data_IF_439094390695
#
_entry.id   IF_439094390695
#
_cell.length_a   1.000
_cell.length_b   1.000
_cell.length_c   1.000
_cell.angle_alpha   90.00
_cell.angle_beta   90.00
_cell.angle_gamma   90.00
#
_symmetry.space_group_name_H-M   'P 1'
#
loop_
_entity.id
_entity.type
_entity.pdbx_description
1 polymer ?
#
# COMPACT_ATOMS: atom_id res chain seq x y z
N UNK A 1 22.58 -1.87 4.23
CA UNK A 1 23.34 -0.68 4.16
C UNK A 1 24.61 -0.61 3.65
N UNK A 2 25.53 -1.64 4.27
CA UNK A 2 26.91 -1.57 3.83
C UNK A 2 26.78 -3.03 2.49
N UNK A 3 26.41 -3.94 1.61
CA UNK A 3 25.76 -3.90 0.94
C UNK A 3 25.94 -3.11 -0.39
N UNK A 4 24.91 -2.10 -0.02
CA UNK A 4 24.25 -1.23 -0.92
C UNK A 4 25.61 -0.22 -1.33
N UNK A 5 25.92 0.26 -0.28
CA UNK A 5 27.36 1.31 -0.31
C UNK A 5 28.71 0.33 -0.60
N UNK A 6 28.79 -0.69 -0.79
CA UNK A 6 30.20 -1.20 -1.34
C UNK A 6 29.79 -1.60 -2.58
N UNK A 7 28.82 -1.80 -3.02
CA UNK A 7 28.08 -1.86 -4.64
C UNK A 7 28.38 -0.51 -5.00
N UNK A 8 28.49 0.57 -4.49
CA UNK A 8 28.01 1.49 -5.08
C UNK A 8 29.73 2.02 -5.35
N UNK A 9 30.55 1.85 -4.35
CA UNK A 9 31.65 2.20 -4.54
C UNK A 9 32.59 1.29 -5.30
N UNK A 10 32.11 0.59 -5.22
CA UNK A 10 32.52 -0.87 -6.81
C UNK A 10 31.73 0.05 -7.95
N UNK A 11 31.53 1.07 -8.37
CA UNK A 11 30.52 1.62 -9.71
C UNK A 11 29.76 0.45 -9.98
N UNK A 12 28.79 -0.07 -9.43
CA UNK A 12 27.39 -1.51 -9.71
C UNK A 12 26.40 -0.36 -9.57
N UNK A 13 25.78 -0.98 -10.55
CA UNK A 13 24.04 -0.76 -10.31
C UNK A 13 23.53 -1.84 -9.69
N UNK A 14 22.63 -1.05 -8.64
CA UNK A 14 22.17 -2.26 -7.14
C UNK A 14 20.53 -1.91 -7.85
N UNK A 15 19.71 -3.03 -7.95
CA UNK A 15 18.94 -3.40 -7.99
C UNK A 15 18.18 -3.77 -6.70
N UNK A 16 16.97 -3.16 -6.08
CA UNK A 16 16.73 -3.55 -5.16
C UNK A 16 15.35 -4.35 -5.32
N UNK A 17 15.01 -5.42 -5.19
CA UNK A 17 13.74 -6.57 -4.91
C UNK A 17 12.79 -5.62 -4.64
N UNK A 18 11.82 -5.73 -4.33
CA UNK A 18 10.01 -5.79 -4.09
C UNK A 18 10.05 -6.77 -2.52
N UNK A 19 10.93 -7.87 -2.51
CA UNK A 19 10.42 -8.44 -0.89
C UNK A 19 11.66 -9.64 -1.40
N UNK A 20 12.65 -10.31 -0.51
CA UNK A 20 13.37 -11.46 -0.49
C UNK A 20 12.73 -12.96 -0.68
N UNK A 21 11.55 -13.31 -1.44
CA UNK A 21 11.14 -14.36 -1.76
C UNK A 21 12.01 -14.87 -2.56
N UNK A 22 11.80 -16.49 -2.46
CA UNK A 22 12.72 -17.10 -3.68
C UNK A 22 12.32 -17.19 -4.98
N UNK A 23 10.86 -17.17 -4.63
CA UNK A 23 10.69 -16.87 -6.64
C UNK A 23 11.01 -16.13 -7.22
N UNK A 24 10.64 -14.03 -6.57
CA UNK A 24 11.18 -12.94 -7.18
C UNK A 24 12.59 -13.32 -7.29
N UNK A 25 13.18 -13.61 -6.24
CA UNK A 25 14.14 -13.32 -6.54
C UNK A 25 15.13 -14.53 -7.55
N UNK A 26 14.37 -15.35 -7.80
CA UNK A 26 14.90 -16.35 -8.96
C UNK A 26 14.44 -15.89 -10.00
N UNK A 27 13.39 -14.88 -10.50
CA UNK A 27 13.37 -14.07 -11.64
C UNK A 27 14.16 -13.00 -12.20
N UNK A 28 14.46 -12.23 -10.49
CA UNK A 28 15.51 -11.22 -10.92
C UNK A 28 16.90 -11.37 -11.12
N UNK A 29 17.15 -12.78 -11.12
CA UNK A 29 18.71 -13.27 -10.74
C UNK A 29 18.70 -13.56 -12.75
N UNK A 30 17.48 -13.40 -13.52
CA UNK A 30 18.02 -13.42 -14.92
C UNK A 30 18.54 -11.93 -15.48
N UNK A 31 18.11 -10.97 -14.57
CA UNK A 31 18.58 -9.50 -14.85
C UNK A 31 19.49 -8.85 -13.93
N UNK A 32 20.48 -9.60 -13.29
CA UNK A 32 21.44 -9.27 -12.04
C UNK A 32 22.72 -10.47 -12.10
N UNK A 33 23.69 -10.03 -12.43
CA UNK A 33 24.90 -10.82 -12.31
C UNK A 33 24.66 -11.30 -10.95
N UNK A 34 24.96 -10.48 -10.14
CA UNK A 34 24.53 -11.87 -8.52
C UNK A 34 23.84 -11.00 -6.94
N UNK A 35 23.29 -11.55 -6.51
CA UNK A 35 22.66 -11.48 -5.25
C UNK A 35 23.58 -10.77 -3.95
N UNK A 36 23.51 -10.21 -3.20
CA UNK A 36 24.03 -9.72 -2.10
C UNK A 36 22.87 -9.71 -0.75
N UNK A 37 23.19 -10.81 0.14
CA UNK A 37 22.46 -11.24 1.41
C UNK A 37 23.19 -10.49 2.65
N UNK A 38 22.69 -10.41 3.74
CA UNK A 38 23.28 -10.43 5.03
C UNK A 38 24.45 -11.73 5.27
N UNK A 39 23.85 -12.74 4.67
CA UNK A 39 25.13 -13.87 5.28
C UNK A 39 26.19 -14.09 4.15
N UNK A 40 26.35 -13.19 3.06
CA UNK A 40 27.26 -12.66 2.49
C UNK A 40 28.37 -12.13 2.18
N UNK A 41 28.03 -11.33 3.30
CA UNK A 41 29.04 -10.20 3.83
C UNK A 41 30.28 -10.68 5.03
N UNK A 42 31.40 -10.99 4.56
CA UNK A 42 32.27 -11.16 5.46
C UNK A 42 32.55 -10.01 5.53
N UNK A 43 33.31 -10.21 7.11
CA UNK A 43 34.18 -8.89 7.75
C UNK A 43 35.66 -8.80 7.34
N UNK A 44 36.12 -9.18 6.49
CA UNK A 44 37.70 -8.91 5.77
C UNK A 44 38.00 -6.92 6.40
N UNK A 45 38.33 -6.65 7.33
CA UNK A 45 39.08 -5.51 7.39
C UNK A 45 40.60 -5.24 6.58
N UNK A 46 39.79 -4.12 5.27
CA UNK A 46 40.89 -3.78 4.28
C UNK A 46 40.86 -2.18 4.67
N UNK A 47 42.04 -2.25 4.61
CA UNK A 47 42.23 -0.52 4.59
C UNK A 47 42.14 -0.39 3.15
N UNK A 48 40.86 0.55 2.49
CA UNK A 48 40.76 1.17 0.95
C UNK A 48 40.27 2.42 1.44
N UNK A 49 41.25 3.48 0.35
CA UNK A 49 40.45 4.67 0.43
C UNK A 49 39.22 4.29 -0.64
N UNK A 50 37.62 4.66 -0.17
CA UNK A 50 36.37 4.49 -0.78
C UNK A 50 36.58 5.66 -1.95
N UNK A 51 36.09 5.30 -3.29
CA UNK A 51 35.91 6.27 -4.47
C UNK A 51 35.21 7.41 -4.32
N UNK A 52 35.17 8.25 -4.89
CA UNK A 52 33.84 8.99 -4.79
C UNK A 52 32.80 9.04 -6.06
N UNK A 53 31.73 8.44 -5.19
CA UNK A 53 30.35 8.22 -5.60
C UNK A 53 30.63 9.34 -7.15
N UNK A 54 29.89 8.93 -7.79
CA UNK A 54 29.31 9.45 -9.17
C UNK A 54 27.84 9.77 -9.05
N UNK A 55 27.59 10.78 -8.76
CA UNK A 55 26.21 11.43 -8.05
C UNK A 55 25.30 11.22 -9.25
N UNK A 56 25.24 11.33 -10.58
CA UNK A 56 24.54 11.67 -11.80
C UNK A 56 24.47 10.14 -12.46
N UNK A 57 24.79 9.43 -12.27
CA UNK A 57 24.93 8.07 -12.59
C UNK A 57 23.77 7.15 -12.10
N UNK A 58 22.73 6.53 -12.57
CA UNK A 58 21.44 5.93 -12.78
C UNK A 58 22.01 4.39 -12.01
N UNK A 59 22.32 4.40 -10.37
CA UNK A 59 23.21 3.70 -9.51
C UNK A 59 21.94 2.63 -8.38
N UNK A 60 20.84 3.56 -8.62
CA UNK A 60 19.97 2.26 -8.00
C UNK A 60 18.25 2.59 -8.82
N UNK A 61 18.39 0.71 -8.74
CA UNK A 61 16.90 0.43 -9.34
C UNK A 61 16.32 -0.08 -8.55
N UNK A 62 14.70 0.73 -7.91
CA UNK A 62 13.49 -0.38 -7.56
C UNK A 62 12.48 -0.43 -8.49
N UNK A 63 11.87 -1.71 -7.93
CA UNK A 63 10.96 -2.34 -8.56
C UNK A 63 9.66 -2.11 -8.03
N UNK A 64 8.64 -1.70 -8.88
CA UNK A 64 7.40 -1.38 -8.87
C UNK A 64 6.29 -2.40 -8.89
N UNK A 65 5.07 -2.50 -8.23
CA UNK A 65 4.28 -3.75 -8.64
C UNK A 65 3.55 -2.86 -10.07
N UNK A 66 3.41 -3.04 -10.77
CA UNK A 66 2.86 -1.90 -12.35
C UNK A 66 1.56 -2.10 -12.14
N UNK A 67 0.62 -1.71 -12.55
CA UNK A 67 -0.97 -1.83 -12.91
C UNK A 67 -1.27 -3.28 -13.85
N UNK A 68 -0.36 -3.36 -14.49
CA UNK A 68 -0.32 -4.27 -15.67
C UNK A 68 0.03 -6.15 -14.84
N UNK A 69 0.77 -5.61 -13.67
CA UNK A 69 0.90 -7.21 -13.28
C UNK A 69 2.22 -7.20 -13.46
N UNK A 70 3.29 -6.33 -14.60
CA UNK A 70 4.74 -6.74 -15.06
C UNK A 70 5.37 -5.82 -13.92
N UNK A 71 6.26 -5.88 -13.44
CA UNK A 71 7.22 -5.31 -12.54
C UNK A 71 7.43 -4.22 -13.07
N UNK A 72 7.27 -3.14 -12.87
CA UNK A 72 8.08 -1.91 -13.29
C UNK A 72 9.40 -1.21 -12.92
N UNK A 73 10.96 -1.26 -13.80
CA UNK A 73 11.63 -0.68 -13.17
C UNK A 73 11.80 0.80 -12.78
N UNK A 74 12.11 1.29 -11.88
CA UNK A 74 12.25 2.64 -11.96
C UNK A 74 13.68 2.74 -11.11
N UNK A 75 14.80 3.64 -12.17
CA UNK A 75 15.67 3.97 -11.74
C UNK A 75 16.23 5.52 -11.16
N UNK A 76 16.87 5.28 -9.97
CA UNK A 76 17.39 6.80 -9.27
C UNK A 76 18.61 7.20 -9.44
N UNK A 77 18.99 8.12 -9.89
CA UNK A 77 20.25 8.35 -9.70
C UNK A 77 20.81 9.15 -7.70
N UNK A 78 21.44 8.93 -7.10
CA UNK A 78 22.32 9.36 -6.01
C UNK A 78 22.27 11.12 -5.77
N UNK A 79 22.00 11.69 -6.77
CA UNK A 79 21.74 13.42 -6.87
C UNK A 79 20.11 13.60 -6.38
N UNK A 80 18.89 12.66 -6.85
CA UNK A 80 17.90 12.66 -6.80
C UNK A 80 17.54 12.44 -5.79
N UNK A 81 17.85 11.26 -4.76
CA UNK A 81 18.17 10.84 -3.13
C UNK A 81 18.58 12.07 -2.97
N UNK A 82 19.84 12.63 -2.74
CA UNK A 82 20.62 13.35 -1.76
C UNK A 82 19.79 14.82 -1.63
N UNK A 83 18.75 15.19 -3.21
CA UNK A 83 17.91 16.51 -2.82
C UNK A 83 16.79 16.06 -2.39
N UNK A 84 16.34 14.89 -2.17
CA UNK A 84 15.24 14.57 -0.99
C UNK A 84 15.84 14.77 0.29
N UNK A 85 16.49 14.06 0.68
CA UNK A 85 17.06 13.83 1.98
C UNK A 85 17.13 15.13 2.31
N UNK A 86 17.74 16.23 1.34
CA UNK A 86 18.25 17.73 2.25
C UNK A 86 17.27 18.36 2.52
N UNK A 87 15.48 17.83 1.42
CA UNK A 87 14.44 18.61 1.86
C UNK A 87 13.96 17.71 2.88
N UNK A 88 13.85 16.84 3.37
CA UNK A 88 13.58 16.34 4.18
C UNK A 88 14.14 16.43 5.68
N UNK A 89 15.69 16.80 5.41
CA UNK A 89 16.21 16.95 6.51
C UNK A 89 15.80 18.69 6.79
N UNK A 90 15.65 19.50 5.76
CA UNK A 90 15.15 20.96 6.17
C UNK A 90 13.99 21.24 6.98
N UNK A 91 12.79 19.99 6.57
CA UNK A 91 11.15 20.10 6.95
C UNK A 91 11.37 19.78 8.11
N UNK A 92 12.16 18.65 8.79
CA UNK A 92 12.19 17.74 10.14
C UNK A 92 13.33 17.37 10.37
N UNK A 93 14.01 17.99 10.46
CA UNK A 93 16.15 17.85 11.62
C UNK A 93 15.78 18.07 12.28
N UNK A 94 15.46 19.29 12.75
CA UNK A 94 15.47 20.47 13.97
C UNK A 94 14.32 19.19 14.83
N UNK A 95 12.96 19.03 14.37
CA UNK A 95 12.11 18.32 15.34
C UNK A 95 12.70 16.38 15.47
N UNK A 96 13.37 16.29 14.42
CA UNK A 96 14.02 14.60 14.82
C UNK A 96 15.22 15.20 15.59
N UNK A 97 16.13 15.70 15.35
CA UNK A 97 17.43 16.13 16.61
C UNK A 97 18.07 14.71 16.10
N UNK A 98 18.42 13.90 17.48
CA UNK A 98 19.07 12.88 17.33
C UNK A 98 18.46 11.74 17.72
N UNK A 99 16.83 11.65 17.34
CA UNK A 99 16.04 10.52 17.23
C UNK A 99 16.71 9.47 17.20
N UNK A 100 16.38 8.16 17.40
CA UNK A 100 16.44 6.71 16.72
C UNK A 100 15.29 6.69 16.02
N UNK A 101 15.61 6.01 14.85
CA UNK A 101 14.74 5.49 13.85
C UNK A 101 14.72 4.25 13.58
N UNK A 102 12.82 4.09 14.23
CA UNK A 102 12.47 2.47 14.22
C UNK A 102 11.34 2.79 13.02
N UNK A 103 11.48 1.36 12.58
CA UNK A 103 10.40 1.03 11.48
C UNK A 103 9.89 0.43 11.16
N UNK A 104 8.56 0.19 10.67
CA UNK A 104 7.58 -0.88 10.21
C UNK A 104 7.75 -1.34 9.06
N UNK A 105 8.25 -0.16 8.24
CA UNK A 105 8.25 -0.47 6.68
C UNK A 105 9.78 -0.97 6.37
N UNK A 106 9.78 -1.99 5.03
CA UNK A 106 10.72 -2.21 4.17
C UNK A 106 11.98 -1.42 3.53
N UNK A 107 12.80 -1.23 3.89
CA UNK A 107 14.27 0.00 2.96
C UNK A 107 14.44 -0.60 1.33
N UNK A 108 13.54 -1.71 0.88
CA UNK A 108 13.09 -2.13 -0.67
C UNK A 108 12.49 -1.26 -1.54
N UNK A 109 11.62 -0.07 -0.36
CA UNK A 109 11.01 0.49 -1.16
C UNK A 109 11.43 1.99 -1.29
N UNK A 110 11.26 2.83 -2.19
CA UNK A 110 11.72 4.46 -2.08
C UNK A 110 11.30 5.12 -0.67
N UNK A 111 10.25 4.80 -0.05
CA UNK A 111 9.62 5.58 1.22
C UNK A 111 10.44 5.13 2.37
N UNK A 112 10.66 3.89 2.53
CA UNK A 112 11.97 2.94 3.67
C UNK A 112 13.33 2.86 2.90
N UNK A 113 13.34 3.10 2.09
CA UNK A 113 15.07 3.26 1.47
C UNK A 113 15.50 4.60 1.87
N UNK A 114 14.51 6.12 1.68
CA UNK A 114 14.71 7.21 2.37
C UNK A 114 14.14 7.54 4.18
N UNK A 115 13.93 7.41 4.31
CA UNK A 115 12.83 7.53 5.72
C UNK A 115 13.84 6.46 6.67
N UNK A 116 14.15 5.50 6.56
CA UNK A 116 14.56 4.22 7.71
C UNK A 116 16.07 4.17 7.47
N UNK A 117 16.30 4.30 6.05
CA UNK A 117 17.86 4.36 5.71
C UNK A 117 18.72 5.41 5.41
N UNK A 118 18.71 5.70 4.29
CA UNK A 118 19.17 6.91 3.76
C UNK A 118 19.33 7.95 4.43
N UNK A 119 17.78 8.62 4.90
CA UNK A 119 18.03 9.85 5.58
C UNK A 119 18.73 9.67 6.77
N UNK A 120 18.68 9.31 7.79
CA UNK A 120 18.99 8.72 9.15
C UNK A 120 20.49 8.83 8.99
N UNK A 121 21.07 7.87 8.23
CA UNK A 121 22.50 7.81 7.79
C UNK A 121 23.48 9.26 7.38
N UNK A 122 22.23 10.07 6.31
CA UNK A 122 23.23 11.08 6.14
C UNK A 122 23.04 11.96 7.02
N UNK A 123 22.09 11.97 8.18
CA UNK A 123 21.96 13.06 9.44
C UNK A 123 22.55 12.56 10.34
N UNK A 124 23.65 11.27 10.38
CA UNK A 124 24.18 10.77 11.62
C UNK A 124 22.88 10.37 12.85
N UNK A 125 21.78 9.83 12.53
CA UNK A 125 20.81 9.50 13.31
C UNK A 125 20.82 7.80 13.75
N UNK A 126 20.57 7.45 14.70
CA UNK A 126 20.71 5.91 14.54
C UNK A 126 19.29 5.22 14.02
N UNK A 127 19.75 4.39 13.55
CA UNK A 127 18.14 3.45 13.55
C UNK A 127 18.35 1.93 13.84
N UNK A 128 17.09 1.24 13.44
CA UNK A 128 17.41 -0.34 13.33
C UNK A 128 17.35 -1.01 12.69
N UNK A 129 17.95 -1.63 12.94
CA UNK A 129 18.50 -2.48 11.49
C UNK A 129 17.16 -3.91 11.12
N UNK A 130 16.87 -3.89 12.04
CA UNK A 130 15.66 -5.08 11.74
C UNK A 130 14.07 -4.32 11.82
N UNK A 131 13.24 -4.66 10.97
CA UNK A 131 11.52 -4.36 10.91
C UNK A 131 11.14 -4.84 12.51
N UNK A 132 9.96 -4.00 12.56
CA UNK A 132 9.09 -4.04 13.59
C UNK A 132 7.70 -4.39 13.08
N UNK A 133 7.29 -5.70 13.27
CA UNK A 133 6.09 -6.51 12.45
C UNK A 133 5.03 -6.38 13.26
N UNK A 134 5.22 -6.27 15.00
CA UNK A 134 4.29 -6.19 15.54
C UNK A 134 3.72 -4.74 16.39
N UNK A 135 3.08 -4.25 17.01
CA UNK A 135 2.89 -3.22 17.59
C UNK A 135 3.47 -3.21 19.35
N UNK A 136 3.43 -4.11 19.69
CA UNK A 136 4.05 -4.45 20.95
C UNK A 136 5.72 -4.54 20.75
N UNK A 137 6.35 -4.96 19.92
CA UNK A 137 7.25 -5.10 19.86
C UNK A 137 8.01 -3.60 19.53
N UNK A 138 7.21 -2.95 18.64
CA UNK A 138 7.65 -1.46 18.37
C UNK A 138 7.25 -0.52 19.33
N UNK A 139 6.35 -0.62 20.42
CA UNK A 139 6.10 0.30 21.22
C UNK A 139 7.38 -0.22 22.48
N UNK A 140 7.36 -1.56 22.80
CA UNK A 140 8.61 -1.73 23.91
C UNK A 140 10.16 -1.30 23.65
N UNK A 141 10.13 -1.12 22.28
CA UNK A 141 11.54 -0.81 21.64
C UNK A 141 11.57 0.91 21.76
N UNK A 142 9.99 1.75 21.54
CA UNK A 142 10.42 3.07 21.72
C UNK A 142 10.52 3.56 23.17
N UNK A 143 10.28 2.19 24.04
CA UNK A 143 10.67 3.17 25.64
C UNK A 143 11.62 2.76 26.14
N UNK A 144 12.71 2.28 25.24
CA UNK A 144 13.82 1.78 25.02
C UNK A 144 14.91 3.14 24.98
N UNK A 145 14.62 4.10 23.65
CA UNK A 145 15.47 4.91 23.73
C UNK A 145 14.36 6.34 23.78
N UNK A 146 15.73 7.03 24.08
CA UNK A 146 15.09 8.87 24.60
C UNK A 146 14.38 9.15 23.83
N UNK A 147 14.81 9.62 22.13
CA UNK A 147 14.18 10.10 21.66
C UNK A 147 13.71 9.28 20.03
N UNK A 148 12.48 9.19 19.69
CA UNK A 148 12.42 7.78 18.45
C UNK A 148 11.26 8.91 17.09
N UNK A 149 12.03 8.57 16.29
CA UNK A 149 11.07 8.60 14.59
C UNK A 149 10.56 7.48 14.05
N UNK A 150 9.04 7.16 14.39
CA UNK A 150 8.51 5.78 13.70
C UNK A 150 8.39 6.09 12.43
N UNK A 151 8.85 5.03 11.66
CA UNK A 151 8.56 5.35 9.97
C UNK A 151 7.73 3.96 9.53
N UNK A 152 5.81 4.47 9.38
CA UNK A 152 5.12 3.21 9.23
C UNK A 152 4.44 3.38 8.12
N UNK A 153 3.50 2.71 7.48
CA UNK A 153 2.87 2.91 6.69
C UNK A 153 1.10 2.99 7.53
N UNK A 154 -0.02 3.24 6.71
CA UNK A 154 -1.41 3.53 6.96
C UNK A 154 -1.95 1.90 7.55
N UNK A 155 -1.85 1.00 6.76
CA UNK A 155 -1.66 -0.60 7.27
C UNK A 155 -1.35 -0.66 8.54
N UNK A 156 0.05 -0.28 8.94
CA UNK A 156 0.50 -0.71 9.86
C UNK A 156 -0.27 -0.45 11.19
N UNK A 157 0.08 1.23 10.94
CA UNK A 157 -0.66 2.25 12.06
C UNK A 157 -2.55 2.01 12.56
N UNK A 158 -3.27 1.28 11.71
CA UNK A 158 -4.17 0.69 11.89
C UNK A 158 -4.65 -0.61 12.70
N UNK A 159 -3.47 -0.89 13.09
CA UNK A 159 -3.06 -2.68 13.54
C UNK A 159 -3.06 -2.35 14.99
N UNK A 160 -2.75 -1.00 15.93
CA UNK A 160 -2.56 -0.82 17.16
C UNK A 160 -3.70 -1.11 17.77
N UNK A 161 -3.98 -1.90 18.68
CA UNK A 161 -5.28 -2.59 19.48
C UNK A 161 -5.43 -1.15 19.83
N UNK A 162 -7.05 -0.70 19.84
CA UNK A 162 -8.08 0.33 20.61
C UNK A 162 -7.17 0.55 22.34
N UNK A 163 -7.07 -0.88 22.41
CA UNK A 163 -7.04 -0.94 24.11
C UNK A 163 -5.56 -0.90 24.71
N UNK A 164 -4.56 -0.82 23.62
CA UNK A 164 -3.60 -0.67 24.01
C UNK A 164 -2.83 0.88 24.56
N UNK A 165 -1.99 0.98 25.44
CA UNK A 165 -1.38 2.20 26.25
C UNK A 165 -0.13 2.54 25.25
N UNK A 166 -0.69 3.67 24.75
CA UNK A 166 0.35 4.50 23.91
C UNK A 166 0.78 5.62 25.02
N UNK A 167 0.32 6.08 26.16
CA UNK A 167 0.65 7.11 27.22
C UNK A 167 2.29 7.13 27.27
N UNK A 168 2.73 6.35 27.97
CA UNK A 168 4.55 6.37 28.12
C UNK A 168 5.16 6.50 26.79
N UNK A 169 4.35 5.65 25.37
CA UNK A 169 5.56 6.14 24.25
C UNK A 169 5.34 7.39 23.85
N UNK A 170 4.61 8.67 24.28
CA UNK A 170 4.32 10.02 24.10
C UNK A 170 5.75 10.68 24.42
N UNK A 171 5.75 10.64 25.47
CA UNK A 171 7.58 11.25 25.40
C UNK A 171 8.82 11.18 24.48
N UNK A 172 8.89 10.05 24.35
CA UNK A 172 9.54 9.50 23.76
C UNK A 172 9.92 9.72 21.86
N UNK A 173 8.51 10.12 21.58
CA UNK A 173 8.20 10.38 20.12
C UNK A 173 7.82 11.53 19.49
N UNK A 174 9.06 12.02 19.28
CA UNK A 174 9.57 12.79 18.11
C UNK A 174 8.90 12.97 16.48
N UNK A 175 8.44 12.50 15.81
CA UNK A 175 7.38 12.01 15.25
C UNK A 175 6.84 10.43 14.55
N UNK A 176 6.06 10.28 14.34
CA UNK A 176 5.00 9.50 13.40
C UNK A 176 5.33 9.87 11.69
N UNK A 177 5.52 8.95 11.04
CA UNK A 177 5.48 9.26 9.15
C UNK A 177 4.99 8.33 9.12
N UNK A 178 3.89 8.13 8.01
CA UNK A 178 3.20 7.76 7.09
C UNK A 178 3.04 7.70 5.88
N UNK A 179 3.21 6.58 5.13
CA UNK A 179 3.37 6.86 3.47
C UNK A 179 2.84 5.41 2.84
N UNK A 180 2.55 5.18 1.74
CA UNK A 180 2.46 4.25 0.58
C UNK A 180 0.95 3.76 0.57
N UNK A 181 0.19 5.03 0.98
CA UNK A 181 -1.56 4.33 1.06
C UNK A 181 -2.23 5.84 1.71
N UNK A 182 -3.35 6.35 1.85
CA UNK A 182 -3.82 7.34 2.39
C UNK A 182 -4.00 6.38 3.75
N UNK A 183 -3.84 7.60 4.75
CA UNK A 183 -4.42 7.33 6.27
C UNK A 183 -5.98 7.80 6.22
N UNK A 184 -6.34 7.01 6.95
CA UNK A 184 -7.93 7.39 7.10
C UNK A 184 -7.69 8.20 8.42
N UNK A 185 -8.74 9.48 8.37
CA UNK A 185 -9.20 10.62 9.38
C UNK A 185 -9.07 10.13 10.59
N UNK A 186 -9.59 8.76 11.22
CA UNK A 186 -10.11 8.17 12.22
C UNK A 186 -9.13 7.59 12.93
N UNK A 187 -7.81 7.16 12.15
CA UNK A 187 -7.26 6.76 12.37
C UNK A 187 -5.46 7.42 12.74
N UNK A 188 -5.53 8.76 12.16
CA UNK A 188 -4.66 10.27 12.41
C UNK A 188 -5.18 10.36 13.68
N UNK A 189 -6.50 10.56 13.98
CA UNK A 189 -6.87 11.15 14.82
C UNK A 189 -6.85 10.05 16.31
N UNK A 190 -6.97 9.12 16.65
CA UNK A 190 -6.19 7.94 17.01
C UNK A 190 -5.37 8.04 17.78
N UNK A 191 -4.45 8.33 16.71
CA UNK A 191 -2.56 8.41 17.00
C UNK A 191 -2.52 10.10 17.77
N UNK A 192 -3.56 10.89 17.37
CA UNK A 192 -3.17 12.13 17.86
C UNK A 192 -4.08 12.41 19.44
N UNK A 193 -5.01 11.41 19.88
CA UNK A 193 -5.74 11.70 21.08
C UNK A 193 -4.67 10.49 21.76
N UNK A 194 -4.10 9.74 21.51
CA UNK A 194 -3.15 8.29 22.47
C UNK A 194 -1.84 8.76 22.40
N UNK A 195 -1.40 9.57 21.28
CA UNK A 195 0.34 10.07 21.71
C UNK A 195 0.30 11.57 21.80
N UNK A 196 -0.50 11.94 21.22
CA UNK A 196 -0.54 13.77 21.51
C UNK A 196 0.19 14.14 20.11
N UNK A 197 0.42 13.34 19.00
CA UNK A 197 0.68 13.68 17.67
C UNK A 197 0.15 13.01 16.91
N UNK A 198 -0.43 13.30 15.85
CA UNK A 198 -0.77 13.03 14.43
C UNK A 198 0.22 12.70 13.92
N UNK A 199 0.10 11.41 12.92
CA UNK A 199 1.24 10.91 11.79
C UNK A 199 1.53 11.90 10.67
N UNK A 200 2.64 12.42 10.40
CA UNK A 200 3.28 12.61 9.54
C UNK A 200 2.71 12.33 8.40
N UNK A 201 1.74 12.64 7.17
CA UNK A 201 1.53 11.86 5.84
C UNK A 201 2.51 12.43 4.98
N UNK A 202 2.70 11.42 3.90
CA UNK A 202 3.81 11.77 2.80
C UNK A 202 3.19 11.40 1.37
N UNK A 203 2.62 12.16 0.59
CA UNK A 203 2.56 11.70 -0.71
C UNK A 203 3.70 11.80 -1.66
N UNK A 204 3.61 10.62 -2.39
CA UNK A 204 4.96 10.80 -3.26
C UNK A 204 4.50 8.40 -3.82
N UNK A 205 5.19 8.79 -5.06
CA UNK A 205 5.87 7.35 -5.54
C UNK A 205 6.94 7.46 -6.18
N UNK A 206 7.40 6.11 -6.31
CA UNK A 206 8.83 6.18 -6.74
C UNK A 206 9.54 6.52 -7.64
N UNK A 207 8.17 7.08 -8.78
CA UNK A 207 8.89 8.13 -9.83
C UNK A 207 8.90 9.23 -9.34
N UNK A 208 8.49 9.87 -8.23
CA UNK A 208 8.62 11.29 -8.22
C UNK A 208 9.51 11.50 -6.82
N UNK A 209 9.62 10.17 -6.21
CA UNK A 209 9.86 10.63 -4.83
C UNK A 209 8.67 11.42 -3.83
N UNK A 210 8.89 11.90 -2.82
CA UNK A 210 8.42 12.57 -1.56
C UNK A 210 7.36 13.94 -2.84
N UNK A 211 6.32 14.25 -2.62
CA UNK A 211 5.40 15.60 -3.50
C UNK A 211 4.89 16.23 -2.11
N UNK A 212 4.31 15.59 -1.06
CA UNK A 212 4.05 17.23 -0.51
C UNK A 212 3.81 15.90 0.98
N UNK A 213 3.80 17.25 2.01
CA UNK A 213 3.10 16.00 3.23
C UNK A 213 1.79 16.85 3.91
N UNK A 214 1.08 16.20 5.11
CA UNK A 214 0.41 16.53 5.56
C UNK A 214 0.31 15.59 7.06
N UNK A 215 -0.46 16.75 8.37
CA UNK A 215 -0.75 16.02 9.56
C UNK A 215 -2.41 16.40 9.48
N UNK A 216 -3.16 15.53 9.43
CA UNK A 216 -4.71 15.61 9.80
C UNK A 216 -4.89 15.56 11.01
N UNK A 217 -4.50 16.81 11.81
CA UNK A 217 -5.18 17.07 12.95
C UNK A 217 -6.23 18.07 12.76
N UNK A 218 -6.99 18.39 11.85
CA UNK A 218 -8.07 18.53 11.30
C UNK A 218 -8.93 17.95 10.38
N UNK A 219 -10.25 18.10 9.81
CA UNK A 219 -10.85 17.02 9.17
C UNK A 219 -10.76 17.49 7.77
N UNK A 220 -10.24 19.20 7.45
CA UNK A 220 -9.77 19.82 6.51
C UNK A 220 -8.66 19.92 5.65
N UNK A 221 -7.57 19.42 6.60
CA UNK A 221 -6.26 19.34 6.19
C UNK A 221 -5.62 19.19 4.90
N UNK A 222 -4.93 19.86 4.11
CA UNK A 222 -4.83 19.99 3.15
C UNK A 222 -3.33 19.49 2.56
N UNK A 223 -3.06 19.12 1.77
CA UNK A 223 -1.40 18.71 1.26
C UNK A 223 -0.24 20.30 1.23
N UNK A 224 0.72 20.25 1.80
CA UNK A 224 1.74 21.09 1.46
C UNK A 224 2.58 20.59 0.58
N UNK A 225 3.16 20.94 -0.65
CA UNK A 225 4.32 20.65 -1.38
C UNK A 225 5.82 20.41 -0.54
N UNK A 226 6.25 19.25 -1.14
CA UNK A 226 7.71 19.60 0.02
C UNK A 226 8.56 20.61 -0.55
N UNK A 227 9.60 20.78 0.07
CA UNK A 227 10.69 22.01 -0.07
C UNK A 227 11.16 21.54 -1.42
N UNK A 228 11.88 22.51 -2.91
CA UNK A 228 11.56 21.83 -4.07
C UNK A 228 11.07 21.25 -5.08
N UNK A 229 9.61 21.22 -4.33
CA UNK A 229 8.71 20.25 -5.31
C UNK A 229 7.40 20.99 -5.62
N UNK A 230 7.36 21.79 -6.95
CA UNK A 230 6.85 22.56 -7.47
C UNK A 230 5.50 21.87 -7.91
N UNK A 231 4.25 21.93 -7.35
CA UNK A 231 2.86 21.83 -7.95
C UNK A 231 2.46 22.08 -8.72
N UNK A 232 1.53 21.48 -9.64
CA UNK A 232 0.75 22.27 -11.03
C UNK A 232 -0.43 21.27 -11.57
N UNK A 233 -1.23 22.02 -12.06
CA UNK A 233 -2.47 20.84 -12.82
C UNK A 233 -2.25 21.00 -14.59
N UNK A 234 -2.99 19.96 -15.19
CA UNK A 234 -3.46 20.38 -16.08
C UNK A 234 -4.45 20.62 -16.43
N UNK A 235 -5.19 20.80 -17.86
CA UNK A 235 -6.62 20.89 -17.99
C UNK A 235 -7.60 19.92 -17.79
N UNK A 236 -7.09 19.07 -16.95
CA UNK A 236 -8.45 18.04 -16.83
C UNK A 236 -7.65 17.72 -14.44
N UNK A 237 -7.11 18.82 -14.67
CA UNK A 237 -7.37 18.67 -12.47
C UNK A 237 -5.51 17.63 -12.60
N UNK A 238 -4.87 16.95 -13.59
CA UNK A 238 -4.32 15.84 -13.39
C UNK A 238 -2.81 16.73 -12.57
N UNK A 239 -2.50 16.14 -11.62
CA UNK A 239 -0.99 16.59 -10.58
C UNK A 239 -0.18 16.48 -11.59
N UNK A 240 0.93 17.49 -11.91
CA UNK A 240 2.13 17.75 -12.22
C UNK A 240 2.80 18.04 -11.31
N UNK A 241 4.20 17.24 -11.59
CA UNK A 241 5.11 17.63 -10.45
C UNK A 241 6.67 17.75 -11.09
N UNK A 242 6.98 19.30 -10.91
CA UNK A 242 8.38 19.04 -11.23
C UNK A 242 9.18 19.30 -10.22
N UNK A 243 10.10 18.51 -9.83
CA UNK A 243 11.10 18.43 -8.67
C UNK A 243 12.79 17.45 -8.96
N UNK A 244 13.51 18.09 -8.58
CA UNK A 244 14.75 17.42 -8.53
C UNK A 244 14.69 15.94 -7.79
N UNK A 245 13.76 15.88 -7.49
CA UNK A 245 14.03 14.00 -6.96
C UNK A 245 13.49 13.42 -8.27
N UNK A 246 12.66 13.31 -9.27
CA UNK A 246 12.56 12.72 -10.45
C UNK A 246 13.70 12.38 -11.08
N UNK A 247 14.84 13.55 -11.27
CA UNK A 247 15.67 13.36 -12.11
C UNK A 247 15.32 13.79 -13.99
N UNK A 248 14.13 14.31 -13.98
CA UNK A 248 14.05 14.81 -15.01
C UNK A 248 13.73 16.52 -15.23
N UNK A 249 13.43 17.26 -16.42
CA UNK A 249 14.26 18.46 -16.60
C UNK A 249 12.64 18.81 -16.71
N UNK A 250 11.48 18.26 -17.00
CA UNK A 250 9.98 18.04 -17.25
C UNK A 250 9.16 17.55 -16.09
N UNK A 251 7.95 18.30 -16.05
CA UNK A 251 6.82 18.29 -14.81
C UNK A 251 6.65 16.71 -15.76
N UNK A 252 6.53 15.79 -14.40
CA UNK A 252 5.81 14.75 -14.28
C UNK A 252 4.39 14.33 -14.19
N UNK A 253 3.71 14.27 -14.74
CA UNK A 253 2.38 13.81 -14.88
C UNK A 253 2.11 12.58 -13.78
N UNK A 254 1.43 12.71 -12.76
CA UNK A 254 1.04 11.77 -11.83
C UNK A 254 -0.20 11.12 -12.00
N UNK A 255 -0.77 9.95 -12.00
CA UNK A 255 -2.04 9.50 -12.00
C UNK A 255 -3.08 10.23 -11.30
N UNK A 256 -2.34 11.17 -10.33
CA UNK A 256 -3.80 11.61 -9.05
C UNK A 256 -4.01 12.93 -9.88
N UNK A 257 -5.26 13.08 -9.44
CA UNK A 257 -6.10 14.49 -9.61
C UNK A 257 -6.18 15.43 -8.33
N UNK A 258 -6.10 16.32 -8.37
CA UNK A 258 -5.75 17.88 -7.14
C UNK A 258 -6.61 19.07 -7.72
N UNK A 259 -7.32 19.69 -6.46
CA UNK A 259 -7.70 20.61 -6.24
C UNK A 259 -6.69 21.31 -6.11
N UNK A 260 -5.86 22.61 -6.45
CA UNK A 260 -4.80 23.54 -6.03
C UNK A 260 -5.48 24.69 -5.41
N UNK A 261 -5.50 24.76 -4.20
CA UNK A 261 -5.90 26.24 -3.48
C UNK A 261 -5.06 27.85 -3.39
N UNK A 262 -5.91 28.80 -3.32
CA UNK A 262 -4.86 30.12 -4.24
C UNK A 262 -3.94 30.37 -2.59
N UNK A 263 -3.66 29.37 -1.44
CA UNK A 263 -2.79 29.53 -0.47
C UNK A 263 -1.35 28.47 -0.86
N UNK A 264 -1.35 27.79 -1.93
CA UNK A 264 -0.80 26.85 -2.64
C UNK A 264 -0.54 25.37 -2.29
N UNK A 265 -1.35 25.05 -1.23
CA UNK A 265 -2.22 23.55 -0.59
C UNK A 265 -2.99 23.14 -1.81
N UNK A 266 -3.16 21.57 -1.58
CA UNK A 266 -4.17 21.17 -2.83
C UNK A 266 -4.39 20.47 -1.75
N UNK A 267 -5.88 19.81 -2.86
CA UNK A 267 -7.16 18.43 -1.87
C UNK A 267 -7.02 17.28 -3.26
N UNK A 268 -6.30 15.82 -2.25
CA UNK A 268 -6.49 15.08 -3.53
C UNK A 268 -7.71 14.56 -3.70
N UNK A 269 -8.52 14.85 -5.32
CA UNK A 269 -8.98 14.40 -5.41
C UNK A 269 -9.45 12.78 -6.07
N UNK A 270 -8.47 12.37 -5.85
CA UNK A 270 -8.60 10.65 -6.38
C UNK A 270 -7.50 10.72 -7.87
N UNK A 271 -7.61 9.47 -8.09
CA UNK A 271 -6.91 8.96 -9.54
C UNK A 271 -7.97 9.37 -10.63
N UNK A 272 -6.79 9.68 -11.61
CA UNK A 272 -7.84 9.86 -12.87
C UNK A 272 -7.90 8.63 -13.79
N UNK A 273 -6.96 7.22 -13.58
CA UNK A 273 -6.71 5.87 -13.72
C UNK A 273 -8.15 5.06 -13.16
N UNK A 274 -8.76 5.80 -12.35
CA UNK A 274 -9.76 5.25 -11.16
C UNK A 274 -11.49 5.74 -11.88
N UNK A 275 -11.54 6.43 -12.69
CA UNK A 275 -12.25 7.15 -13.15
C UNK A 275 -13.02 6.45 -15.04
N UNK A 276 -14.23 5.88 -14.16
CA UNK A 276 -14.33 4.55 -15.37
C UNK A 276 -15.69 5.10 -15.87
N UNK A 277 -16.16 4.32 -17.27
CA UNK A 277 -16.87 4.49 -17.39
C UNK A 277 -18.07 3.42 -17.69
N UNK A 278 -19.28 3.91 -16.99
CA UNK A 278 -20.25 2.48 -17.02
C UNK A 278 -21.74 3.12 -17.59
N UNK A 279 -22.01 2.73 -18.88
CA UNK A 279 -23.19 3.06 -19.51
C UNK A 279 -23.46 4.54 -19.66
N UNK A 280 -21.96 5.02 -20.44
CA UNK A 280 -21.85 6.44 -20.75
C UNK A 280 -21.61 7.17 -19.46
N UNK A 281 -21.60 6.85 -18.48
CA UNK A 281 -21.64 7.96 -17.70
C UNK A 281 -20.32 7.44 -16.61
N UNK A 282 -19.58 9.01 -16.40
CA UNK A 282 -18.31 8.70 -16.13
C UNK A 282 -18.54 8.28 -14.74
N UNK A 283 -17.84 7.40 -13.88
CA UNK A 283 -17.66 7.37 -12.13
C UNK A 283 -16.19 7.23 -11.92
N UNK A 284 -16.04 7.93 -10.63
CA UNK A 284 -14.46 7.64 -9.71
C UNK A 284 -15.53 6.78 -9.22
N UNK A 285 -14.52 5.84 -8.98
CA UNK A 285 -14.14 4.87 -7.70
C UNK A 285 -14.03 5.29 -6.77
N UNK A 286 -12.70 5.81 -6.55
CA UNK A 286 -12.49 6.43 -5.22
C UNK A 286 -13.09 7.46 -4.32
N UNK A 287 -14.47 8.47 -4.92
CA UNK A 287 -15.63 8.85 -4.32
C UNK A 287 -16.08 7.78 -4.06
N UNK A 288 -16.73 6.73 -4.93
CA UNK A 288 -17.86 5.63 -4.17
C UNK A 288 -17.25 5.42 -2.88
N UNK A 289 -15.92 4.92 -2.68
CA UNK A 289 -15.06 4.68 -1.74
C UNK A 289 -15.38 5.45 -0.42
N UNK A 290 -15.35 6.12 -0.71
CA UNK A 290 -15.33 7.54 0.67
C UNK A 290 -16.58 7.74 0.77
N UNK A 291 -17.65 7.44 -0.43
CA UNK A 291 -18.79 7.74 0.29
C UNK A 291 -19.23 5.98 1.68
N UNK A 292 -18.64 4.83 0.78
CA UNK A 292 -19.03 3.79 1.39
C UNK A 292 -18.61 3.73 3.34
N UNK A 293 -17.17 4.35 2.97
CA UNK A 293 -16.60 4.52 4.43
C UNK A 293 -17.41 5.50 5.21
N UNK A 294 -17.90 6.44 4.54
CA UNK A 294 -18.31 7.50 5.24
C UNK A 294 -19.81 6.53 5.93
N UNK A 295 -19.97 5.42 5.78
CA UNK A 295 -20.86 5.02 6.25
C UNK A 295 -21.19 4.29 7.63
N UNK A 296 -21.87 3.96 8.40
CA UNK A 296 -21.92 2.93 9.86
C UNK A 296 -21.27 1.77 9.80
N UNK A 297 -21.17 1.45 8.47
CA UNK A 297 -21.56 -0.19 8.41
C UNK A 297 -19.83 -0.56 8.06
N UNK A 298 -19.12 0.20 7.46
CA UNK A 298 -18.01 0.15 6.28
C UNK A 298 -16.80 0.87 7.35
N UNK A 299 -15.53 0.20 7.27
CA UNK A 299 -14.46 0.39 7.64
C UNK A 299 -12.90 0.56 6.55
N UNK A 300 -13.58 -0.01 5.72
CA UNK A 300 -12.18 0.37 4.83
C UNK A 300 -13.25 -0.21 3.33
N UNK A 301 -12.97 0.12 2.21
CA UNK A 301 -14.06 -0.12 0.98
C UNK A 301 -13.26 -0.13 -0.09
N UNK A 302 -12.86 -1.27 -0.97
CA UNK A 302 -12.60 -1.12 -2.80
C UNK A 302 -13.23 -1.27 -3.64
N UNK A 303 -13.70 -0.46 -4.93
CA UNK A 303 -14.67 -0.57 -5.73
C UNK A 303 -13.43 -0.91 -6.50
N UNK A 304 -14.00 -1.69 -7.72
CA UNK A 304 -13.44 -2.39 -8.89
C UNK A 304 -14.63 -2.71 -9.93
N UNK A 305 -14.07 -2.18 -11.20
CA UNK A 305 -14.59 -2.89 -12.27
C UNK A 305 -14.84 -4.16 -12.42
N UNK A 306 -15.07 -5.20 -12.63
CA UNK A 306 -15.31 -6.68 -12.69
C UNK A 306 -15.11 -7.33 -14.22
N UNK A 307 -14.13 -7.83 -14.37
CA UNK A 307 -14.07 -8.16 -15.99
C UNK A 307 -15.52 -9.24 -16.66
N UNK A 308 -15.34 -8.94 -17.46
CA UNK A 308 -17.05 -9.80 -18.40
C UNK A 308 -16.65 -10.93 -18.35
N UNK A 309 -17.06 -11.81 -17.83
CA UNK A 309 -17.52 -13.71 -17.74
C UNK A 309 -17.89 -13.85 -19.31
N UNK A 310 -17.17 -14.71 -19.80
CA UNK A 310 -17.66 -14.50 -21.08
C UNK A 310 -19.22 -15.05 -21.75
N UNK A 311 -19.64 -14.91 -20.78
CA UNK A 311 -21.21 -15.45 -21.58
C UNK A 311 -21.55 -14.32 -22.12
N UNK A 312 -21.67 -14.34 -23.62
CA UNK A 312 -22.27 -13.74 -24.71
C UNK A 312 -23.17 -11.95 -24.62
N UNK A 313 -22.84 -11.91 -23.45
CA UNK A 313 -24.08 -10.22 -23.90
C UNK A 313 -23.12 -9.34 -23.28
N UNK A 314 -23.00 -8.16 -24.40
CA UNK A 314 -22.36 -7.09 -24.32
C UNK A 314 -23.16 -6.18 -23.91
N UNK A 315 -22.64 -6.25 -22.71
CA UNK A 315 -23.18 -5.38 -21.23
C UNK A 315 -21.15 -4.30 -20.63
N UNK A 316 -21.87 -3.50 -19.84
CA UNK A 316 -21.14 -2.51 -19.60
C UNK A 316 -20.34 -2.96 -18.27
N UNK A 317 -19.14 -3.29 -17.62
CA UNK A 317 -18.30 -3.99 -16.63
C UNK A 317 -19.16 -3.27 -15.70
N UNK A 318 -19.53 -4.50 -14.96
CA UNK A 318 -20.29 -4.58 -13.41
C UNK A 318 -18.99 -4.13 -12.24
N UNK A 319 -19.96 -3.34 -11.69
CA UNK A 319 -18.80 -2.86 -10.34
C UNK A 319 -19.14 -4.35 -9.19
N UNK A 320 -17.77 -4.03 -8.54
CA UNK A 320 -17.62 -4.77 -7.15
C UNK A 320 -16.96 -4.68 -5.95
N UNK A 321 -17.61 -4.45 -5.05
CA UNK A 321 -17.28 -3.80 -4.21
C UNK A 321 -16.88 -4.92 -3.14
N UNK A 322 -15.38 -4.69 -2.40
CA UNK A 322 -14.66 -5.38 -1.10
C UNK A 322 -14.93 -4.41 -0.01
N UNK A 323 -15.35 -4.93 1.04
CA UNK A 323 -15.34 -4.55 2.01
C UNK A 323 -15.07 -4.61 3.66
N UNK A 324 -14.46 -3.75 4.47
CA UNK A 324 -14.16 -4.68 5.88
C UNK A 324 -15.23 -3.75 6.85
N UNK A 325 -16.03 -4.17 7.52
CA UNK A 325 -17.31 -3.97 8.72
C UNK A 325 -16.10 -3.51 9.73
N UNK A 326 -17.55 -1.84 10.16
CA UNK A 326 -17.48 -1.64 11.50
C UNK A 326 -18.11 -3.11 12.33
N UNK A 327 -17.81 -2.82 13.53
CA UNK A 327 -18.62 -3.57 14.50
C UNK A 327 -19.96 -3.37 14.16
N UNK A 328 -20.51 -2.51 14.01
CA UNK A 328 -22.18 -2.25 13.74
C UNK A 328 -22.36 -2.77 12.02
N UNK A 329 -21.63 -2.89 11.39
CA UNK A 329 -21.40 -3.77 9.79
C UNK A 329 -21.52 -5.05 10.39
N UNK A 330 -20.38 -5.45 10.94
CA UNK A 330 -20.28 -7.04 11.47
C UNK A 330 -21.84 -7.62 12.22
N UNK A 331 -22.37 -6.80 12.96
CA UNK A 331 -23.31 -7.40 13.36
C UNK A 331 -24.85 -7.00 12.83
N UNK A 332 -24.56 -5.91 11.83
CA UNK A 332 -26.14 -6.30 10.83
C UNK A 332 -25.90 -7.43 10.07
N UNK A 333 -24.48 -7.83 9.21
CA UNK A 333 -23.92 -8.90 8.88
C UNK A 333 -24.71 -10.29 9.30
N UNK A 334 -24.24 -10.30 10.56
CA UNK A 334 -24.72 -11.47 11.57
C UNK A 334 -25.88 -11.57 12.17
N UNK A 335 -26.51 -10.79 11.98
CA UNK A 335 -28.09 -10.80 12.52
C UNK A 335 -29.69 -10.77 11.12
N UNK A 336 -28.82 -10.04 10.23
CA UNK A 336 -29.91 -9.48 9.27
C UNK A 336 -29.50 -10.42 7.69
N UNK A 337 -28.10 -10.44 8.06
CA UNK A 337 -27.95 -11.11 6.67
C UNK A 337 -27.09 -10.72 5.81
N UNK A 338 -26.61 -10.84 4.53
CA UNK A 338 -25.84 -10.03 3.33
C UNK A 338 -27.16 -9.08 2.61
N UNK A 339 -27.32 -9.41 2.13
CA UNK A 339 -28.84 -9.49 1.35
C UNK A 339 -29.38 -7.86 1.78
N UNK A 340 -29.64 -7.66 3.69
CA UNK A 340 -29.96 -6.91 4.30
C UNK A 340 -28.65 -5.69 4.45
N UNK A 341 -27.63 -6.27 4.32
CA UNK A 341 -26.13 -5.04 4.67
C UNK A 341 -26.29 -4.00 3.20
N UNK A 342 -26.27 -5.44 1.72
CA UNK A 342 -25.90 -4.39 1.02
C UNK A 342 -27.16 -3.94 0.00
N UNK A 343 -28.12 -3.44 0.85
CA UNK A 343 -29.29 -2.94 0.58
C UNK A 343 -29.22 -1.61 1.13
N UNK A 344 -28.98 -1.67 2.68
CA UNK A 344 -28.67 -0.83 2.81
C UNK A 344 -27.27 0.14 2.45
N UNK A 345 -26.07 -0.41 2.13
CA UNK A 345 -25.29 0.63 1.77
C UNK A 345 -25.58 0.73 0.03
N UNK A 346 -26.21 0.27 -0.41
CA UNK A 346 -26.81 0.58 -1.96
C UNK A 346 -28.01 1.63 -1.85
N UNK A 347 -28.96 1.88 -0.60
CA UNK A 347 -29.62 2.66 -0.45
C UNK A 347 -28.46 4.18 -0.05
N UNK A 348 -27.56 3.91 0.83
CA UNK A 348 -26.79 5.08 1.18
C UNK A 348 -26.16 5.46 0.40
N UNK A 349 -25.09 4.76 -0.98
CA UNK A 349 -24.51 5.34 -2.27
C UNK A 349 -26.01 5.95 -2.79
N UNK A 350 -27.26 5.47 -3.05
CA UNK A 350 -28.06 5.94 -3.81
C UNK A 350 -28.37 7.40 -3.99
N UNK A 351 -27.75 7.93 -2.54
CA UNK A 351 -28.17 9.45 -2.09
C UNK A 351 -27.29 10.14 -2.99
N UNK A 352 -26.17 9.78 -3.45
CA UNK A 352 -25.13 10.25 -4.14
C UNK A 352 -24.67 9.83 -5.64
N UNK A 353 -25.54 8.55 -6.19
CA UNK A 353 -24.90 7.55 -7.58
C UNK A 353 -25.91 7.33 -7.75
N UNK A 354 -26.56 7.52 -9.43
CA UNK A 354 -27.61 7.03 -9.83
C UNK A 354 -27.57 5.75 -9.77
N UNK A 355 -28.70 4.97 -9.88
CA UNK A 355 -28.94 3.71 -9.66
C UNK A 355 -28.19 2.57 -10.14
N UNK A 356 -28.06 3.43 -11.69
CA UNK A 356 -27.40 2.68 -12.85
C UNK A 356 -25.99 2.03 -12.31
N UNK A 357 -25.25 3.33 -11.28
CA UNK A 357 -23.62 3.05 -10.91
C UNK A 357 -23.78 2.22 -9.82
N UNK A 358 -24.95 2.09 -9.02
CA UNK A 358 -24.68 1.41 -7.84
C UNK A 358 -24.07 -0.20 -7.93
N UNK A 359 -23.29 -0.86 -7.28
CA UNK A 359 -22.33 -2.16 -7.25
C UNK A 359 -23.57 -3.24 -7.13
N UNK A 360 -23.44 -4.23 -7.86
CA UNK A 360 -24.58 -5.30 -8.02
C UNK A 360 -23.69 -6.22 -6.89
N UNK A 361 -21.96 -6.70 -7.21
CA UNK A 361 -21.60 -7.94 -6.43
C UNK A 361 -20.50 -7.23 -5.38
N UNK A 362 -20.85 -8.01 -3.96
CA UNK A 362 -20.30 -7.47 -2.70
C UNK A 362 -19.60 -8.48 -1.93
N UNK A 363 -18.27 -8.05 -1.63
CA UNK A 363 -17.75 -9.28 -0.63
C UNK A 363 -16.65 -8.37 0.77
N UNK A 364 -17.29 -8.82 1.88
CA UNK A 364 -16.89 -8.82 3.04
C UNK A 364 -15.84 -9.76 3.87
N UNK A 365 -14.86 -9.36 3.20
CA UNK A 365 -13.62 -10.34 4.15
C UNK A 365 -13.65 -9.51 5.46
N UNK A 366 -12.97 -10.37 6.58
CA UNK A 366 -12.49 -9.91 7.77
C UNK A 366 -11.24 -8.37 7.57
N UNK A 367 -10.32 -9.29 6.64
CA UNK A 367 -9.32 -7.87 6.22
C UNK A 367 -9.06 -7.92 4.60
N UNK A 368 -9.04 -6.48 4.10
CA UNK A 368 -8.57 -6.66 2.61
C UNK A 368 -7.14 -7.33 2.50
N UNK A 369 -7.07 -7.85 1.05
CA UNK A 369 -6.24 -8.71 0.85
C UNK A 369 -5.07 -7.42 0.51
N UNK A 370 -4.22 -7.56 1.24
CA UNK A 370 -2.67 -7.22 0.79
C UNK A 370 -1.55 -7.31 0.58
N UNK A 371 -0.22 -7.12 0.14
CA UNK A 371 0.39 -7.48 -0.11
C UNK A 371 1.49 -7.11 1.01
N UNK A 372 2.60 -7.64 1.00
CA UNK A 372 3.92 -7.47 2.17
C UNK A 372 3.84 -6.25 2.70
N UNK A 373 3.81 -5.33 1.30
CA UNK A 373 4.08 -3.42 1.63
C UNK A 373 2.41 -3.29 2.20
N UNK A 374 1.63 -3.61 2.55
CA UNK A 374 0.16 -3.21 2.99
C UNK A 374 -0.26 -2.93 1.58
N UNK A 375 -0.35 -3.07 0.24
CA UNK A 375 -1.23 -2.24 -0.51
C UNK A 375 -1.82 -3.64 -1.23
N UNK A 376 -2.75 -3.12 -1.47
CA UNK A 376 -4.40 -3.84 -2.01
C UNK A 376 -4.03 -4.21 -3.51
N UNK A 377 -3.60 -4.84 -3.69
CA UNK A 377 -3.46 -5.30 -5.64
C UNK A 377 -4.85 -5.62 -6.21
N UNK A 378 -5.22 -5.00 -7.25
CA UNK A 378 -6.36 -5.05 -8.14
C UNK A 378 -6.28 -6.72 -8.10
N UNK A 379 -6.09 -7.62 -8.72
CA UNK A 379 -5.51 -9.11 -9.16
C UNK A 379 -6.19 -9.78 -8.00
N UNK A 380 -5.73 -9.33 -6.70
CA UNK A 380 -6.18 -9.98 -5.63
C UNK A 380 -8.04 -10.21 -5.27
N UNK A 381 -8.19 -8.45 -4.78
CA UNK A 381 -9.67 -8.26 -5.16
C UNK A 381 -10.36 -8.67 -6.15
N UNK A 382 -9.66 -8.56 -7.70
CA UNK A 382 -10.85 -9.47 -8.62
C UNK A 382 -10.90 -11.28 -8.51
N UNK A 383 -10.18 -11.66 -7.82
CA UNK A 383 -9.70 -13.11 -7.19
C UNK A 383 -11.12 -13.20 -6.26
N UNK A 384 -11.30 -12.33 -5.42
CA UNK A 384 -11.96 -12.76 -4.69
C UNK A 384 -13.72 -12.59 -4.74
N UNK A 385 -13.47 -12.37 -6.24
CA UNK A 385 -14.97 -12.68 -7.26
C UNK A 385 -15.09 -13.54 -8.37
N UNK A 386 -14.11 -14.19 -8.35
CA UNK A 386 -13.88 -15.37 -9.46
C UNK A 386 -15.29 -16.10 -8.68
N UNK A 387 -15.88 -16.77 -9.48
CA UNK A 387 -16.73 -18.33 -9.13
C UNK A 387 -15.72 -19.71 -9.14
N UNK A 388 -14.59 -19.87 -9.85
CA UNK A 388 -13.93 -20.63 -10.27
C UNK A 388 -12.98 -21.13 -8.31
N UNK A 389 -13.43 -22.51 -8.06
CA UNK A 389 -12.50 -22.93 -7.09
C UNK A 389 -10.81 -22.96 -7.76
N UNK A 390 -9.95 -22.80 -7.16
CA UNK A 390 -8.65 -22.98 -7.41
C UNK A 390 -8.22 -24.19 -6.71
N UNK A 391 -7.81 -25.04 -7.97
CA UNK A 391 -7.16 -26.32 -8.09
C UNK A 391 -5.42 -26.10 -8.05
N UNK A 392 -5.08 -27.01 -6.79
CA UNK A 392 -3.64 -26.95 -6.67
C UNK A 392 -3.51 -28.53 -6.73
N UNK A 393 -2.58 -29.55 -7.62
CA UNK A 393 -1.59 -30.56 -7.40
C UNK A 393 -1.18 -30.64 -5.73
N UNK A 394 -1.58 -31.45 -5.20
CA UNK A 394 -0.42 -32.03 -4.13
C UNK A 394 0.76 -32.77 -4.50
N UNK A 395 0.04 -33.99 -4.96
CA UNK A 395 0.49 -35.32 -5.34
C UNK A 395 0.14 -36.18 -6.35
N UNK A 396 0.85 -36.63 -7.16
CA UNK A 396 0.63 -36.85 -8.54
C UNK A 396 1.39 -38.41 -8.63
N UNK A 397 0.77 -39.65 -9.01
CA UNK A 397 1.72 -40.49 -9.46
C UNK A 397 0.77 -41.52 -10.46
N UNK A 398 1.46 -42.23 -11.15
CA UNK A 398 0.60 -43.18 -12.10
C UNK A 398 -0.77 -43.78 -11.72
N UNK A 399 -1.29 -43.71 -10.48
CA UNK A 399 -2.92 -44.38 -10.25
C UNK A 399 -3.25 -42.95 -9.71
N UNK A 400 -2.82 -42.07 -8.98
CA UNK A 400 -3.58 -41.60 -8.07
C UNK A 400 -2.84 -39.85 -8.16
N UNK A 401 -3.74 -38.87 -7.99
CA UNK A 401 -3.86 -37.48 -8.01
C UNK A 401 -4.42 -36.78 -6.52
N UNK A 402 -3.73 -36.28 -5.61
CA UNK A 402 -4.06 -35.53 -4.61
C UNK A 402 -4.27 -34.25 -5.19
N UNK A 403 -5.67 -33.75 -4.90
CA UNK A 403 -5.69 -32.22 -5.42
C UNK A 403 -6.44 -31.14 -4.07
N UNK A 404 -5.82 -30.12 -3.57
CA UNK A 404 -6.46 -29.22 -2.85
C UNK A 404 -7.01 -28.57 -3.95
N UNK A 405 -8.92 -28.02 -3.42
CA UNK A 405 -9.40 -27.56 -3.84
C UNK A 405 -9.88 -26.67 -2.82
N UNK A 406 -10.11 -24.99 -3.16
CA UNK A 406 -10.46 -24.14 -2.40
C UNK A 406 -11.49 -23.45 -3.37
N UNK A 407 -12.61 -23.33 -2.55
CA UNK A 407 -13.82 -22.42 -2.86
C UNK A 407 -13.93 -20.78 -2.51
N UNK A 408 -14.32 -19.83 -2.89
CA UNK A 408 -14.60 -19.05 -2.03
C UNK A 408 -15.73 -18.98 -0.96
N UNK A 409 -15.70 -18.30 0.24
CA UNK A 409 -16.45 -18.86 1.38
C UNK A 409 -18.27 -18.27 0.34
N UNK A 410 -18.30 -17.38 -0.16
CA UNK A 410 -19.61 -16.81 -0.55
C UNK A 410 -19.91 -17.68 -2.44
N UNK A 411 -19.60 -18.94 -2.67
CA UNK A 411 -19.44 -19.12 -3.28
C UNK A 411 -21.25 -19.87 -3.92
N UNK A 412 -21.90 -19.85 -4.92
CA UNK A 412 -23.18 -20.26 -5.51
C UNK A 412 -23.31 -22.04 -4.99
N UNK A 413 -22.10 -22.87 -4.86
CA UNK A 413 -21.97 -24.24 -4.60
C UNK A 413 -22.49 -24.51 -2.93
N UNK A 414 -22.19 -23.60 -2.54
CA UNK A 414 -22.70 -23.53 -1.30
C UNK A 414 -24.73 -23.28 -0.94
N UNK A 415 -25.08 -22.83 -1.85
CA UNK A 415 -26.34 -21.92 -1.57
C UNK A 415 -27.64 -23.39 -1.94
N UNK A 416 -28.60 -22.99 -0.80
CA UNK A 416 -29.46 -23.87 -0.43
C UNK A 416 -28.68 -25.43 -0.03
N UNK A 417 -27.72 -25.30 0.41
CA UNK A 417 -26.55 -26.73 1.52
C UNK A 417 -26.65 -26.08 2.55
N UNK A 418 -27.98 -26.51 3.51
CA UNK A 418 -27.84 -26.67 4.91
C UNK A 418 -27.78 -24.87 5.58
N UNK A 419 -28.39 -24.42 5.54
CA UNK A 419 -28.54 -23.15 6.15
C UNK A 419 -28.29 -23.09 7.58
N UNK A 420 -26.84 -21.98 7.79
CA UNK A 420 -26.23 -21.87 8.69
C UNK A 420 -24.96 -23.28 8.52
N UNK A 421 -24.21 -23.95 7.65
CA UNK A 421 -23.64 -24.90 7.67
C UNK A 421 -23.36 -25.19 6.25
N UNK A 422 -22.40 -24.50 5.55
CA UNK A 422 -22.28 -24.28 4.10
C UNK A 422 -21.32 -25.80 3.89
N UNK A 423 -21.89 -26.69 3.36
CA UNK A 423 -21.57 -27.64 2.86
C UNK A 423 -21.22 -28.11 1.05
N UNK A 424 -20.24 -28.49 0.95
CA UNK A 424 -20.07 -28.59 -0.53
C UNK A 424 -20.94 -29.57 -1.11
N UNK A 425 -21.68 -30.19 -2.06
CA UNK A 425 -22.56 -31.05 -2.63
C UNK A 425 -21.85 -31.94 -3.20
N UNK A 426 -21.97 -33.10 -2.83
CA UNK A 426 -21.05 -34.43 -3.00
C UNK A 426 -21.10 -34.34 -4.85
N UNK A 427 -22.36 -33.98 -5.73
CA UNK A 427 -22.62 -34.06 -6.90
C UNK A 427 -21.49 -33.03 -7.20
N UNK A 428 -21.23 -31.89 -7.05
CA UNK A 428 -19.92 -31.06 -7.41
C UNK A 428 -18.75 -31.51 -7.35
N UNK A 429 -18.59 -32.12 -6.07
CA UNK A 429 -17.23 -32.47 -5.30
C UNK A 429 -16.69 -33.77 -6.64
N UNK A 430 -17.94 -34.39 -6.76
CA UNK A 430 -17.33 -35.61 -8.02
C UNK A 430 -17.53 -34.79 -9.65
N UNK A 431 -18.38 -33.96 -9.86
CA UNK A 431 -18.04 -33.16 -11.39
C UNK A 431 -16.68 -32.99 -11.35
N UNK A 432 -15.48 -32.33 -10.42
CA UNK A 432 -14.94 -31.51 -9.81
C UNK A 432 -14.04 -32.38 -10.13
N UNK A 433 -13.86 -33.67 -9.27
CA UNK A 433 -13.10 -34.67 -9.62
C UNK A 433 -12.58 -35.29 -11.00
N UNK A 434 -13.92 -35.42 -11.44
CA UNK A 434 -13.79 -36.05 -12.86
C UNK A 434 -13.49 -35.67 -13.89
N UNK A 435 -13.24 -33.83 -13.93
CA UNK A 435 -12.85 -33.11 -14.88
C UNK A 435 -11.15 -33.00 -14.74
N UNK A 436 -10.54 -33.34 -13.49
CA UNK A 436 -9.40 -33.23 -13.09
C UNK A 436 -8.83 -34.85 -13.49
N UNK A 437 -9.24 -35.94 -13.93
CA UNK A 437 -9.00 -37.03 -14.34
C UNK A 437 -8.95 -36.80 -15.84
#
# INVERSE_FOLDING_TARGET
AVGLFALLAAGKQVMLPPHGQAGTLADLMQHADTVLSDIAIHQEKTDCTLPLLDLDAPSITLLTSGSTGEPKAVRKTLRCLDAEIRALESLWGKVLGDASILATVSHQHIYGLLFRLLWPLCAGRPFAAYTHHYPEQLIADVLTHARVAVVSSPSQLKRFPPGMDLTAARRHLAAVFSSGGPLPVTAAQDWLVRTGQAPIEVLGSTETGGIAWRQQVAPDTHWQALPSVQVTTDAGQNLLVQSPFTGMDSAYATGDRIHVRADGHFQLLGRSDRLVKIEEKRLSLTSMEQHLMASPWVEDARVLVLPQQASGTTGAGRLGVVATLTTQGQALLHGQGKQVLTQQLRQHLGDHFERVLLPRKWRFPEQLPTDMQGKTSQAALVGLFSSTASIQVVAEDDTHRQLHITFPPDSRLFDGHFPGLPILPGVVQFDMAARQC
#
